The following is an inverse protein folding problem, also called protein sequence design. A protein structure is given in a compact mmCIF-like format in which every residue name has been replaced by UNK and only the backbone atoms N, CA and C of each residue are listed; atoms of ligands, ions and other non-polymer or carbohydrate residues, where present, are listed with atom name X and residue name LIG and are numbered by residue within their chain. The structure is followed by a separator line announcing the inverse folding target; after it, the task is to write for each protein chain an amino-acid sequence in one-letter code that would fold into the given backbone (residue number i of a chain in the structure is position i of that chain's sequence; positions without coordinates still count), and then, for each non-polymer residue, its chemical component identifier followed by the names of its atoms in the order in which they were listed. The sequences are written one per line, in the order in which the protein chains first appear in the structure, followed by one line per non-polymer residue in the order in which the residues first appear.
data_IF_383484131829
#
_entry.id   IF_383484131829
#
_cell.length_a   1.000
_cell.length_b   1.000
_cell.length_c   1.000
_cell.angle_alpha   90.00
_cell.angle_beta   90.00
_cell.angle_gamma   90.00
#
_symmetry.space_group_name_H-M   'P 1'
#
loop_
_entity.id
_entity.type
_entity.pdbx_description
1 polymer ?
#
# COMPACT_ATOMS: atom_id res chain seq x y z
N UNK A 1 31.79 -17.92 22.43
CA UNK A 1 31.77 -17.98 20.61
C UNK A 1 30.57 -17.92 20.00
N UNK A 2 29.49 -18.86 20.79
CA UNK A 2 28.20 -19.20 19.63
C UNK A 2 27.07 -18.52 19.91
N UNK A 3 27.05 -17.53 21.03
CA UNK A 3 26.13 -16.29 21.45
C UNK A 3 26.02 -15.40 20.16
N UNK A 4 27.93 -15.01 19.54
CA UNK A 4 28.35 -13.53 18.89
C UNK A 4 28.08 -14.33 17.62
N UNK A 5 28.02 -15.50 17.33
CA UNK A 5 27.17 -15.91 15.87
C UNK A 5 26.02 -16.00 15.41
N UNK A 6 24.62 -16.07 16.83
CA UNK A 6 23.89 -16.30 16.70
C UNK A 6 23.86 -14.65 16.98
N UNK A 7 23.87 -13.15 17.66
CA UNK A 7 23.64 -12.03 17.24
C UNK A 7 24.00 -11.35 15.77
N UNK A 8 25.00 -12.11 15.41
CA UNK A 8 25.50 -11.65 13.67
C UNK A 8 24.34 -12.37 13.12
N UNK A 9 24.26 -13.34 13.04
CA UNK A 9 22.87 -14.16 11.95
C UNK A 9 21.76 -13.69 12.41
N UNK A 10 21.03 -13.16 13.43
CA UNK A 10 19.78 -12.47 13.28
C UNK A 10 20.11 -10.95 13.30
N UNK A 11 20.99 -10.35 13.34
CA UNK A 11 21.54 -8.80 12.90
C UNK A 11 21.21 -8.89 11.35
N UNK A 12 22.36 -9.63 10.84
CA UNK A 12 22.39 -10.23 9.13
C UNK A 12 20.85 -10.46 8.74
N UNK A 13 19.82 -11.19 9.05
CA UNK A 13 18.55 -11.70 8.87
C UNK A 13 17.74 -10.61 8.91
N UNK A 14 17.56 -9.35 10.12
CA UNK A 14 16.75 -8.51 10.30
C UNK A 14 17.27 -7.45 9.40
N UNK A 15 18.31 -7.25 9.41
CA UNK A 15 18.39 -6.65 8.07
C UNK A 15 17.94 -6.23 6.37
N UNK A 16 18.63 -7.33 6.15
CA UNK A 16 17.83 -8.12 4.40
C UNK A 16 16.06 -8.58 5.22
N UNK A 17 15.78 -8.82 5.85
CA UNK A 17 13.87 -8.33 6.09
C UNK A 17 13.45 -7.27 6.16
N UNK A 18 13.98 -6.01 6.69
CA UNK A 18 13.85 -4.49 6.72
C UNK A 18 13.77 -4.07 5.31
N UNK A 19 14.97 -4.38 4.86
CA UNK A 19 15.26 -3.93 3.10
C UNK A 19 14.17 -4.59 2.27
N UNK A 20 13.88 -5.92 2.42
CA UNK A 20 12.73 -6.34 1.78
C UNK A 20 11.24 -5.44 2.25
N UNK A 21 11.23 -5.52 3.46
CA UNK A 21 9.97 -4.65 4.03
C UNK A 21 9.59 -3.30 3.53
N UNK A 22 10.74 -2.95 3.56
CA UNK A 22 10.88 -1.19 3.05
C UNK A 22 10.50 -1.00 1.33
N UNK A 23 11.21 -2.09 0.54
CA UNK A 23 10.38 -2.28 -0.50
C UNK A 23 9.41 -2.29 -0.85
N UNK A 24 8.87 -3.26 -0.45
CA UNK A 24 7.55 -4.01 -0.98
C UNK A 24 6.21 -3.70 0.24
N UNK A 25 7.17 -2.15 0.96
CA UNK A 25 5.99 -1.38 1.82
C UNK A 25 4.98 -0.71 1.11
N UNK A 26 3.32 -0.95 1.07
CA UNK A 26 2.69 0.13 0.23
C UNK A 26 2.78 2.04 0.10
N UNK A 27 3.12 3.12 -0.55
CA UNK A 27 2.58 4.33 -0.11
C UNK A 27 1.48 3.93 0.76
N UNK A 28 1.42 5.41 1.32
CA UNK A 28 0.36 5.95 2.49
C UNK A 28 -0.63 6.05 1.80
N UNK A 29 -1.82 5.77 2.27
CA UNK A 29 -2.88 5.81 1.48
C UNK A 29 -3.51 7.14 1.73
N UNK A 30 -3.02 8.07 2.36
CA UNK A 30 -3.17 9.48 2.16
C UNK A 30 -2.90 10.38 0.70
N UNK A 31 -0.93 9.91 0.52
CA UNK A 31 -0.54 9.97 -0.34
C UNK A 31 -1.16 9.37 -1.79
N UNK A 32 -1.65 8.23 -1.97
CA UNK A 32 -2.28 7.72 -3.07
C UNK A 32 -3.60 7.73 -3.46
N UNK A 33 -4.70 8.32 -2.21
CA UNK A 33 -5.46 8.95 -2.42
C UNK A 33 -5.53 10.42 -3.07
N UNK A 34 -4.38 10.94 -3.03
CA UNK A 34 -4.07 12.31 -3.86
C UNK A 34 -4.21 11.92 -4.75
N UNK A 35 -2.80 11.35 -5.38
CA UNK A 35 -2.12 10.77 -6.21
C UNK A 35 -3.61 10.59 -7.37
N UNK A 36 -4.18 9.66 -7.30
CA UNK A 36 -5.62 9.24 -8.00
C UNK A 36 -6.53 10.48 -8.16
N UNK A 37 -7.09 11.38 -6.97
CA UNK A 37 -7.47 12.83 -7.26
C UNK A 37 -7.02 13.48 -8.13
N UNK A 38 -5.23 13.58 -8.53
CA UNK A 38 -4.43 14.08 -9.23
C UNK A 38 -5.05 14.02 -10.85
N UNK A 39 -4.65 12.66 -10.74
CA UNK A 39 -5.14 11.70 -12.08
C UNK A 39 -6.18 11.99 -12.49
N UNK A 40 -7.40 11.89 -11.77
CA UNK A 40 -8.57 12.56 -12.07
C UNK A 40 -9.26 13.62 -12.45
N UNK A 41 -8.24 14.99 -11.91
CA UNK A 41 -8.42 16.40 -12.07
C UNK A 41 -7.65 16.50 -13.39
N UNK A 42 -6.75 15.91 -13.82
CA UNK A 42 -5.75 16.07 -15.32
C UNK A 42 -6.98 15.22 -16.58
N UNK A 43 -7.98 14.42 -15.99
CA UNK A 43 -8.68 14.21 -17.15
C UNK A 43 -10.25 14.79 -17.28
N UNK A 44 -10.19 16.12 -16.08
CA UNK A 44 -11.35 16.87 -15.78
C UNK A 44 -12.31 16.76 -14.78
N UNK A 45 -11.95 15.57 -14.45
CA UNK A 45 -12.85 15.00 -13.23
C UNK A 45 -12.45 15.51 -11.51
N UNK A 46 -13.62 16.28 -11.18
CA UNK A 46 -12.78 16.90 -9.56
C UNK A 46 -14.12 16.01 -9.18
N UNK A 47 -13.58 14.91 -8.55
CA UNK A 47 -14.25 14.98 -7.28
C UNK A 47 -13.66 15.79 -5.84
N UNK A 48 -14.95 15.90 -4.95
CA UNK A 48 -14.62 15.98 -3.33
C UNK A 48 -14.55 14.23 -2.95
N UNK A 49 -14.19 14.76 -1.79
CA UNK A 49 -13.71 13.93 -0.63
C UNK A 49 -14.97 12.78 -0.32
N UNK A 50 -15.88 13.13 -0.71
CA UNK A 50 -16.86 12.19 0.06
C UNK A 50 -17.44 11.27 -1.26
N UNK A 51 -17.40 11.79 -2.75
CA UNK A 51 -17.65 11.22 -3.48
C UNK A 51 -16.41 10.49 -4.27
N UNK A 52 -14.98 10.49 -3.19
CA UNK A 52 -13.59 9.72 -3.28
C UNK A 52 -13.80 8.53 -2.66
N UNK A 53 -14.30 8.43 -1.23
CA UNK A 53 -14.74 7.80 -0.60
C UNK A 53 -16.10 6.42 -1.09
N UNK A 54 -17.10 6.91 -1.76
CA UNK A 54 -18.12 6.69 -2.46
C UNK A 54 -17.76 5.54 -3.68
N UNK A 55 -16.64 5.71 -4.02
CA UNK A 55 -16.17 5.66 -5.65
C UNK A 55 -15.21 4.32 -5.39
N UNK A 56 -14.28 4.49 -3.97
CA UNK A 56 -14.17 3.79 -3.42
C UNK A 56 -14.80 2.23 -2.88
N UNK A 57 -15.79 2.77 -1.87
CA UNK A 57 -16.24 1.53 -1.99
C UNK A 57 -16.81 1.03 -2.72
N UNK A 58 -17.44 1.76 -3.80
CA UNK A 58 -18.05 0.94 -5.08
C UNK A 58 -17.42 -0.19 -6.10
N UNK A 59 -15.83 0.27 -5.91
CA UNK A 59 -14.78 -0.43 -6.85
C UNK A 59 -14.50 -1.70 -5.96
N UNK A 60 -14.44 -1.32 -4.70
CA UNK A 60 -13.97 -2.61 -3.44
C UNK A 60 -15.70 -3.66 -3.56
N UNK A 61 -17.12 -3.20 -3.80
CA UNK A 61 -17.38 -4.26 -3.69
C UNK A 61 -17.77 -4.72 -5.11
N UNK A 62 -17.68 -4.32 -5.97
CA UNK A 62 -17.20 -4.91 -7.40
C UNK A 62 -16.14 -6.09 -7.71
N UNK A 63 -14.66 -5.44 -7.11
CA UNK A 63 -13.97 -6.15 -6.83
C UNK A 63 -13.68 -8.39 -6.08
N UNK A 64 -14.95 -7.72 -4.74
CA UNK A 64 -15.43 -8.83 -3.94
C UNK A 64 -16.05 -9.60 -4.45
N UNK A 65 -17.48 -9.25 -5.54
CA UNK A 65 -18.36 -9.40 -6.13
C UNK A 65 -18.09 -10.48 -7.28
N UNK A 66 -17.10 -9.65 -8.32
CA UNK A 66 -15.57 -10.86 -9.23
C UNK A 66 -15.11 -12.02 -8.38
N UNK A 67 -14.64 -12.29 -7.60
CA UNK A 67 -14.40 -13.48 -6.76
C UNK A 67 -14.97 -14.88 -6.49
N UNK A 68 -16.15 -13.72 -6.61
CA UNK A 68 -17.61 -15.16 -6.02
C UNK A 68 -17.83 -16.67 -7.68
N UNK A 69 -17.57 -15.83 -8.88
CA UNK A 69 -17.98 -16.67 -9.94
C UNK A 69 -16.53 -17.41 -10.37
#
# INVERSE_FOLDING_TARGET
MKALNFLAAFVGGAAVGAAFGILFAPERGVDTREKIAEALRKRGIKLNRKEMDNLVDEIAEELKSGDED
#
